data_IF_834541748920
#
_entry.id   IF_834541748920
#
_cell.length_a   1.000
_cell.length_b   1.000
_cell.length_c   1.000
_cell.angle_alpha   90.00
_cell.angle_beta   90.00
_cell.angle_gamma   90.00
#
_symmetry.space_group_name_H-M   'P 1'
#
loop_
_entity.id
_entity.type
_entity.pdbx_description
1 polymer ?
#
# COMPACT_ATOMS: atom_id res chain seq x y z
N UNK A 1 -34.14 -3.63 -32.09
CA UNK A 1 -33.38 -3.01 -31.52
C UNK A 1 -32.27 -2.12 -32.36
N UNK A 2 -32.31 -0.81 -32.19
CA UNK A 2 -31.50 0.14 -32.63
C UNK A 2 -29.72 -0.46 -31.95
N UNK A 3 -29.03 -0.47 -33.06
CA UNK A 3 -27.78 -0.16 -33.22
C UNK A 3 -26.82 0.82 -32.47
N UNK A 4 -26.15 0.64 -31.26
CA UNK A 4 -25.82 2.08 -30.73
C UNK A 4 -24.99 2.95 -31.92
N UNK A 5 -25.22 3.68 -32.94
CA UNK A 5 -24.56 4.45 -33.70
C UNK A 5 -23.45 5.34 -32.97
N UNK A 6 -22.95 5.34 -31.68
CA UNK A 6 -21.64 5.87 -31.72
C UNK A 6 -20.36 4.95 -32.42
N UNK A 7 -19.60 5.94 -32.80
CA UNK A 7 -18.06 5.82 -33.44
C UNK A 7 -17.30 4.69 -32.56
N UNK A 8 -16.68 4.15 -32.88
CA UNK A 8 -16.14 3.46 -32.26
C UNK A 8 -14.98 3.64 -31.90
N UNK A 9 -13.79 3.49 -30.97
CA UNK A 9 -12.39 4.10 -30.91
C UNK A 9 -11.57 4.06 -31.44
N UNK A 10 -11.66 3.43 -32.63
CA UNK A 10 -10.46 3.27 -33.70
C UNK A 10 -11.14 4.68 -34.71
N UNK A 11 -12.46 4.44 -35.05
CA UNK A 11 -12.75 5.84 -35.47
C UNK A 11 -13.03 7.40 -34.98
N UNK A 12 -13.02 7.11 -33.76
CA UNK A 12 -12.69 8.86 -33.03
C UNK A 12 -11.29 8.63 -33.03
N UNK A 13 -9.95 8.04 -33.07
CA UNK A 13 -8.58 8.56 -33.29
C UNK A 13 -8.06 9.06 -34.24
N UNK A 14 -8.88 7.89 -35.49
CA UNK A 14 -8.40 8.21 -36.92
C UNK A 14 -9.12 9.74 -37.00
N UNK A 15 -10.59 10.07 -36.92
CA UNK A 15 -11.08 11.30 -37.00
C UNK A 15 -10.17 12.61 -35.88
N UNK A 16 -9.82 12.32 -34.75
CA UNK A 16 -8.61 13.08 -33.92
C UNK A 16 -7.52 13.58 -34.32
N UNK A 17 -6.70 12.60 -34.52
CA UNK A 17 -5.33 12.54 -35.59
C UNK A 17 -5.94 13.18 -37.21
N UNK A 18 -7.07 12.87 -38.11
CA UNK A 18 -6.65 13.57 -39.60
C UNK A 18 -6.62 15.12 -39.20
N UNK A 19 -7.84 15.61 -38.07
CA UNK A 19 -8.27 16.73 -37.45
C UNK A 19 -6.26 17.83 -37.18
N UNK A 20 -6.11 16.57 -36.52
CA UNK A 20 -4.74 17.45 -36.02
C UNK A 20 -3.96 17.82 -37.59
N UNK A 21 -3.42 16.36 -38.12
CA UNK A 21 -2.55 16.63 -39.20
C UNK A 21 -2.83 17.91 -39.95
N UNK A 22 -4.04 17.67 -40.44
CA UNK A 22 -5.05 18.88 -41.33
C UNK A 22 -4.79 20.52 -40.72
N UNK A 23 -4.75 20.28 -39.27
CA UNK A 23 -4.22 21.84 -38.90
C UNK A 23 -2.96 22.26 -39.00
N UNK A 24 -2.37 21.13 -38.67
CA UNK A 24 -0.30 21.47 -38.95
C UNK A 24 -0.15 21.48 -40.64
N UNK A 25 -0.97 20.56 -41.27
CA UNK A 25 -0.57 21.13 -42.58
C UNK A 25 -1.28 22.75 -43.59
N UNK A 26 -1.83 23.10 -42.48
CA UNK A 26 -2.35 24.43 -43.15
C UNK A 26 -1.59 25.46 -42.24
N UNK A 27 -0.72 25.34 -41.53
CA UNK A 27 -0.08 25.84 -40.23
C UNK A 27 -0.53 26.79 -39.10
N UNK A 28 -1.73 26.14 -38.80
CA UNK A 28 -2.54 26.35 -37.18
C UNK A 28 -1.45 25.83 -36.53
N UNK A 29 -1.13 25.03 -36.72
CA UNK A 29 -0.12 24.23 -35.06
C UNK A 29 1.27 24.07 -35.49
N UNK A 30 2.34 24.69 -35.05
CA UNK A 30 3.94 23.84 -35.21
C UNK A 30 3.64 22.44 -35.72
N UNK A 31 5.43 21.99 -35.37
CA UNK A 31 5.73 20.36 -35.85
C UNK A 31 5.28 20.16 -37.28
N UNK A 32 5.03 18.88 -37.78
CA UNK A 32 4.82 17.73 -39.33
C UNK A 32 3.89 16.86 -38.52
N UNK A 33 3.38 16.33 -39.61
CA UNK A 33 2.44 15.06 -39.53
C UNK A 33 3.21 14.03 -39.17
N UNK A 34 4.31 13.58 -39.42
CA UNK A 34 5.07 12.71 -38.91
C UNK A 34 5.67 12.53 -37.34
N UNK A 35 6.10 13.79 -37.23
CA UNK A 35 6.43 14.05 -35.60
C UNK A 35 4.88 14.14 -34.91
N UNK A 36 3.91 14.79 -35.65
CA UNK A 36 2.57 14.05 -34.50
C UNK A 36 2.46 12.67 -34.72
N UNK A 37 2.32 11.91 -35.21
CA UNK A 37 2.44 10.66 -35.14
C UNK A 37 3.20 9.90 -34.27
N UNK A 38 4.62 10.07 -34.39
CA UNK A 38 5.66 9.49 -33.55
C UNK A 38 5.19 9.94 -31.95
N UNK A 39 5.02 11.04 -31.53
CA UNK A 39 4.32 11.67 -30.29
C UNK A 39 3.34 11.32 -29.92
N UNK A 40 2.23 11.09 -30.86
CA UNK A 40 1.03 10.33 -30.36
C UNK A 40 1.54 8.99 -29.90
N UNK A 41 2.05 7.68 -30.71
CA UNK A 41 2.52 6.69 -30.30
C UNK A 41 3.71 6.41 -29.50
N UNK A 42 4.23 7.70 -28.53
CA UNK A 42 5.30 7.95 -27.37
C UNK A 42 4.10 7.95 -26.27
N UNK A 43 2.99 9.04 -26.75
CA UNK A 43 2.22 9.09 -25.48
C UNK A 43 0.91 7.92 -25.16
N UNK A 44 1.14 7.47 -26.05
CA UNK A 44 -0.04 6.31 -25.88
C UNK A 44 1.40 4.93 -25.10
N UNK A 45 2.16 4.54 -25.18
CA UNK A 45 3.09 3.89 -24.82
C UNK A 45 3.20 4.73 -23.55
N UNK A 46 3.50 5.73 -23.08
CA UNK A 46 3.60 6.32 -21.93
C UNK A 46 2.56 6.49 -21.14
N UNK A 47 0.79 6.49 -21.44
CA UNK A 47 0.34 6.36 -20.44
C UNK A 47 -0.02 4.74 -19.97
N UNK A 48 0.44 3.74 -21.02
CA UNK A 48 0.58 2.23 -21.11
C UNK A 48 1.63 1.86 -20.10
N UNK A 49 2.69 2.61 -19.58
CA UNK A 49 3.70 2.04 -18.50
C UNK A 49 5.07 2.20 -19.28
N UNK A 50 5.11 1.32 -20.61
CA UNK A 50 5.89 0.98 -21.46
C UNK A 50 5.71 1.13 -22.56
N UNK A 51 6.94 1.60 -24.16
CA UNK A 51 7.12 0.66 -25.35
C UNK A 51 6.93 -0.53 -25.13
N UNK A 52 7.02 -1.91 -24.64
CA UNK A 52 7.15 -3.00 -24.83
C UNK A 52 5.34 -3.23 -24.69
N UNK A 53 4.76 -3.04 -24.09
CA UNK A 53 3.24 -2.78 -23.54
C UNK A 53 2.56 -3.14 -24.65
N UNK A 54 2.66 -1.55 -25.51
CA UNK A 54 2.06 -1.52 -26.84
C UNK A 54 1.89 -2.51 -28.26
N UNK A 55 3.06 -3.65 -27.80
CA UNK A 55 3.28 -4.34 -28.56
C UNK A 55 3.07 -6.08 -28.10
N UNK A 56 3.04 -6.48 -27.04
CA UNK A 56 2.73 -7.12 -26.02
C UNK A 56 2.08 -8.74 -26.60
N UNK A 57 0.93 -8.25 -27.38
CA UNK A 57 0.32 -9.63 -27.62
C UNK A 57 0.81 -10.04 -28.98
N UNK A 58 1.62 -9.29 -29.57
CA UNK A 58 2.51 -9.60 -30.87
C UNK A 58 4.00 -9.49 -31.26
N UNK A 59 4.23 -9.52 -29.84
CA UNK A 59 5.83 -9.46 -30.00
C UNK A 59 6.75 -10.49 -30.51
N UNK A 60 7.62 -9.50 -30.96
CA UNK A 60 8.41 -10.72 -32.32
C UNK A 60 8.04 -10.10 -33.86
N UNK A 61 6.37 -9.82 -34.22
CA UNK A 61 6.18 -9.52 -35.73
C UNK A 61 7.06 -8.43 -36.33
N UNK A 62 6.85 -8.00 -37.47
CA UNK A 62 7.97 -7.34 -38.00
C UNK A 62 6.71 -5.87 -37.90
N UNK A 63 6.09 -5.75 -37.49
CA UNK A 63 5.17 -4.39 -37.13
C UNK A 63 5.43 -4.61 -35.87
N UNK A 64 5.17 -4.76 -35.00
CA UNK A 64 5.36 -4.45 -33.63
C UNK A 64 6.72 -4.23 -33.54
N UNK A 65 7.71 -4.62 -34.13
CA UNK A 65 9.19 -4.30 -34.19
C UNK A 65 9.74 -2.77 -34.81
N UNK A 66 8.46 -2.70 -36.48
CA UNK A 66 8.57 -0.43 -36.64
C UNK A 66 7.87 0.08 -35.69
N UNK A 67 6.88 -0.48 -34.77
CA UNK A 67 6.23 0.41 -33.76
C UNK A 67 7.37 0.97 -32.73
N UNK A 68 8.07 -0.29 -31.94
CA UNK A 68 9.07 -0.13 -31.40
C UNK A 68 9.63 0.39 -32.00
N UNK A 69 10.56 0.74 -33.10
CA UNK A 69 11.51 1.61 -33.92
C UNK A 69 10.91 3.01 -33.65
N UNK A 70 9.58 2.93 -33.82
CA UNK A 70 9.43 4.61 -33.82
C UNK A 70 8.65 5.33 -32.37
N UNK A 71 8.75 4.26 -31.42
CA UNK A 71 8.73 4.74 -30.28
C UNK A 71 9.90 5.08 -29.58
N UNK A 72 10.95 3.98 -29.95
CA UNK A 72 12.53 3.98 -29.47
C UNK A 72 13.51 5.22 -30.51
N UNK A 73 12.82 5.65 -31.53
CA UNK A 73 13.71 6.91 -32.08
C UNK A 73 13.14 8.01 -31.63
N UNK A 74 11.77 8.07 -30.74
CA UNK A 74 11.30 9.67 -30.08
C UNK A 74 11.51 9.60 -28.72
N UNK A 75 11.39 8.58 -27.85
CA UNK A 75 11.58 8.13 -26.50
C UNK A 75 12.23 7.36 -25.98
N UNK A 76 13.69 7.25 -26.36
CA UNK A 76 14.42 6.62 -26.15
C UNK A 76 14.51 4.79 -26.15
N UNK A 77 15.76 4.01 -26.25
CA UNK A 77 15.38 2.70 -26.48
C UNK A 77 14.93 1.74 -25.39
N UNK A 78 15.13 2.25 -24.12
CA UNK A 78 14.68 1.90 -22.93
C UNK A 78 13.52 3.03 -21.93
N UNK A 79 12.89 3.55 -22.79
CA UNK A 79 12.03 4.52 -22.68
C UNK A 79 12.42 5.82 -21.84
N UNK A 80 13.51 6.06 -21.55
CA UNK A 80 14.31 6.98 -20.64
C UNK A 80 13.30 8.24 -20.83
N UNK A 81 12.83 8.68 -22.05
CA UNK A 81 12.12 10.26 -22.15
C UNK A 81 10.91 9.69 -21.98
N UNK A 82 10.03 8.87 -21.74
CA UNK A 82 8.73 8.57 -22.32
C UNK A 82 7.39 9.16 -21.29
N UNK A 83 8.55 9.53 -20.06
CA UNK A 83 7.28 10.39 -19.31
C UNK A 83 7.16 11.98 -19.46
N UNK A 84 8.07 12.10 -20.65
CA UNK A 84 7.63 13.52 -21.00
C UNK A 84 6.41 13.23 -22.14
N UNK A 85 5.65 11.87 -22.56
CA UNK A 85 4.79 12.26 -23.38
C UNK A 85 3.25 12.00 -22.76
N UNK A 86 3.66 11.09 -21.42
CA UNK A 86 2.28 10.92 -20.56
C UNK A 86 1.32 11.51 -20.56
N UNK A 87 0.43 11.55 -20.44
CA UNK A 87 -0.87 12.35 -20.68
C UNK A 87 -2.03 12.23 -19.55
N UNK A 88 -1.33 11.06 -19.04
CA UNK A 88 -2.37 10.32 -17.88
C UNK A 88 -1.24 10.31 -16.51
N UNK A 89 -2.49 10.54 -15.16
CA UNK A 89 -0.96 10.46 -13.89
C UNK A 89 -1.06 9.00 -13.81
N UNK A 90 0.60 8.88 -12.99
CA UNK A 90 0.90 7.78 -13.03
C UNK A 90 0.32 7.46 -11.42
N UNK A 91 -0.93 6.64 -11.67
CA UNK A 91 -1.42 6.33 -10.48
C UNK A 91 -0.71 4.58 -9.58
N UNK A 92 -0.70 4.67 -8.23
CA UNK A 92 -0.41 4.05 -7.56
C UNK A 92 -1.45 3.51 -6.58
N UNK A 93 -1.50 2.31 -6.54
CA UNK A 93 -2.82 1.16 -6.43
C UNK A 93 -2.09 0.76 -4.57
N UNK A 94 -2.59 0.74 -3.61
CA UNK A 94 -2.15 -0.08 -2.39
C UNK A 94 -3.29 -0.73 -2.22
N UNK A 95 -3.40 -1.61 -0.87
CA UNK A 95 -4.27 -1.93 0.27
C UNK A 95 -3.33 -2.09 1.10
N UNK A 96 -3.88 -0.80 2.12
CA UNK A 96 -3.45 -0.74 3.61
C UNK A 96 -3.48 -1.79 4.56
N UNK A 97 -4.39 -2.64 4.14
CA UNK A 97 -4.73 -3.61 4.94
C UNK A 97 -3.66 -4.67 4.87
N UNK A 98 -3.75 -4.98 3.58
CA UNK A 98 -2.39 -5.72 3.24
C UNK A 98 -0.89 -5.44 4.03
N UNK A 99 -0.60 -4.20 3.63
CA UNK A 99 0.65 -3.54 3.93
C UNK A 99 1.03 -4.01 5.83
N UNK A 100 0.01 -3.53 6.48
CA UNK A 100 0.01 -3.33 7.85
C UNK A 100 -0.21 -4.83 8.36
N UNK A 101 -0.94 -6.30 7.62
CA UNK A 101 -1.22 -7.50 7.69
C UNK A 101 0.20 -8.19 7.83
N UNK A 102 0.86 -7.97 6.63
CA UNK A 102 2.07 -8.78 5.78
C UNK A 102 3.27 -8.24 7.29
N UNK A 103 3.15 -6.89 8.07
CA UNK A 103 3.83 -7.12 8.95
C UNK A 103 3.17 -7.51 10.44
N UNK A 104 2.28 -7.98 10.43
CA UNK A 104 1.52 -8.64 11.22
C UNK A 104 1.08 -7.65 12.20
N UNK A 105 0.94 -6.53 12.51
CA UNK A 105 0.32 -5.31 12.96
C UNK A 105 -1.31 -5.11 13.67
N UNK A 106 -2.13 -6.03 12.70
CA UNK A 106 -3.24 -6.65 13.18
C UNK A 106 -3.38 -7.60 14.67
N UNK A 107 -1.72 -8.28 15.12
CA UNK A 107 -2.12 -8.63 16.39
C UNK A 107 -1.36 -7.57 17.57
N UNK A 108 -1.48 -6.78 17.21
CA UNK A 108 -0.87 -5.53 18.49
C UNK A 108 -2.50 -5.07 19.30
N UNK A 109 -3.56 -4.42 18.67
CA UNK A 109 -4.61 -4.82 19.13
C UNK A 109 -5.56 -6.52 19.73
N UNK A 110 -5.51 -7.47 19.21
CA UNK A 110 -5.49 -8.62 20.65
C UNK A 110 -5.13 -8.91 21.68
N UNK A 111 -3.73 -8.40 21.04
CA UNK A 111 -2.65 -8.32 22.49
C UNK A 111 -3.08 -7.21 23.40
N UNK A 112 -3.64 -6.57 22.65
CA UNK A 112 -3.56 -5.25 23.88
C UNK A 112 -5.17 -5.53 24.98
N UNK A 113 -6.07 -6.17 23.53
CA UNK A 113 -7.71 -7.24 24.39
C UNK A 113 -7.05 -7.86 25.94
N UNK A 114 -6.18 -8.61 25.05
CA UNK A 114 -5.71 -9.87 26.12
C UNK A 114 -4.99 -9.44 27.34
N UNK A 115 -4.01 -8.59 27.01
CA UNK A 115 -3.27 -7.98 28.44
C UNK A 115 -4.70 -7.21 29.16
N UNK A 116 -5.33 -6.33 29.02
CA UNK A 116 -6.42 -5.96 29.65
C UNK A 116 -7.37 -6.56 30.25
N UNK A 117 -7.56 -7.83 29.55
CA UNK A 117 -8.64 -9.08 30.11
C UNK A 117 -7.71 -9.73 30.93
N UNK A 118 -6.66 -9.83 30.67
CA UNK A 118 -5.90 -10.70 31.71
C UNK A 118 -5.62 -9.44 32.89
N UNK A 119 -5.42 -8.45 33.27
CA UNK A 119 -5.43 -7.63 33.91
C UNK A 119 -6.75 -7.06 35.20
N UNK A 120 -7.73 -7.24 34.22
CA UNK A 120 -9.24 -7.54 35.01
C UNK A 120 -9.89 -8.05 35.68
N UNK A 121 -9.32 -9.67 34.80
CA UNK A 121 -9.61 -10.64 35.47
C UNK A 121 -9.54 -12.10 35.66
N UNK A 122 -7.72 -11.74 35.68
CA UNK A 122 -6.73 -13.31 35.34
C UNK A 122 -7.26 -14.39 34.67
N UNK A 123 -7.16 -15.48 35.50
CA UNK A 123 -7.32 -16.64 34.88
C UNK A 123 -8.72 -17.01 34.21
N UNK A 124 -9.64 -16.02 34.55
CA UNK A 124 -11.28 -16.00 34.24
C UNK A 124 -11.35 -15.56 33.12
N UNK A 125 -10.19 -14.44 32.62
CA UNK A 125 -10.39 -14.16 31.36
C UNK A 125 -9.34 -15.04 30.14
N UNK A 126 -10.05 -15.46 29.09
CA UNK A 126 -9.48 -16.26 27.94
C UNK A 126 -9.80 -15.88 26.88
N UNK A 127 -8.67 -15.23 25.71
CA UNK A 127 -9.36 -15.06 24.44
C UNK A 127 -9.33 -16.18 23.58
N UNK A 128 -10.37 -17.17 23.96
CA UNK A 128 -10.87 -17.59 22.25
C UNK A 128 -11.74 -16.78 21.84
N UNK A 129 -11.37 -16.75 20.63
CA UNK A 129 -12.43 -15.71 19.47
C UNK A 129 -12.94 -16.42 18.42
N UNK A 130 -14.31 -16.32 18.48
CA UNK A 130 -15.11 -16.81 16.83
C UNK A 130 -15.72 -15.86 15.93
N UNK A 131 -15.26 -15.41 15.42
CA UNK A 131 -15.93 -15.08 14.20
C UNK A 131 -15.71 -15.21 12.72
N UNK A 132 -16.81 -15.23 11.45
CA UNK A 132 -16.36 -15.80 10.27
C UNK A 132 -16.31 -14.65 9.62
N UNK A 133 -15.06 -14.22 9.56
CA UNK A 133 -14.33 -13.55 8.16
C UNK A 133 -14.31 -13.88 6.64
N UNK A 134 -15.17 -12.78 5.89
CA UNK A 134 -15.02 -13.70 4.61
C UNK A 134 -13.80 -14.18 3.81
N UNK A 135 -12.47 -13.48 4.01
CA UNK A 135 -11.14 -13.76 3.68
C UNK A 135 -10.05 -14.67 4.57
N UNK A 136 -10.68 -15.10 5.99
CA UNK A 136 -9.31 -16.14 7.03
C UNK A 136 -10.80 -16.54 7.80
N UNK A 137 -12.20 -17.33 7.36
CA UNK A 137 -13.01 -18.14 8.00
C UNK A 137 -13.39 -17.79 9.53
N UNK A 138 -13.87 -18.69 9.97
CA UNK A 138 -14.62 -19.25 11.62
C UNK A 138 -13.89 -19.29 12.70
N UNK A 139 -13.51 -19.38 13.64
CA UNK A 139 -12.61 -19.47 15.41
C UNK A 139 -13.94 -19.66 16.36
N UNK A 140 -13.37 -20.00 17.37
CA UNK A 140 -14.12 -20.56 18.82
C UNK A 140 -13.95 -19.29 20.05
N UNK A 141 -14.99 -18.67 20.28
CA UNK A 141 -15.09 -17.30 21.09
C UNK A 141 -15.96 -17.83 22.44
N UNK A 142 -14.84 -17.94 23.41
CA UNK A 142 -15.42 -18.12 24.87
C UNK A 142 -14.47 -17.67 25.80
N UNK A 143 -15.03 -16.17 26.33
CA UNK A 143 -14.07 -15.14 27.31
C UNK A 143 -14.59 -16.05 28.45
N UNK A 144 -14.05 -17.05 28.53
CA UNK A 144 -14.06 -17.91 29.86
C UNK A 144 -15.38 -17.81 31.13
N UNK A 145 -15.11 -17.19 32.10
CA UNK A 145 -16.38 -17.02 33.20
C UNK A 145 -16.54 -15.82 33.59
N UNK A 146 -16.72 -15.22 32.82
CA UNK A 146 -17.25 -13.68 33.21
C UNK A 146 -19.08 -13.30 33.36
N UNK A 147 -19.01 -12.47 34.16
CA UNK A 147 -20.58 -11.90 34.09
C UNK A 147 -20.88 -11.33 32.59
N UNK A 148 -22.47 -10.78 32.54
CA UNK A 148 -22.62 -9.54 31.42
C UNK A 148 -22.24 -8.16 31.36
N UNK A 149 -21.84 -7.53 32.84
CA UNK A 149 -20.97 -6.64 32.63
C UNK A 149 -20.28 -6.88 32.25
N UNK A 150 -19.44 -7.94 33.08
CA UNK A 150 -18.00 -8.02 32.76
C UNK A 150 -17.61 -8.06 30.86
N UNK A 151 -18.18 -8.68 30.20
CA UNK A 151 -18.78 -8.73 28.93
C UNK A 151 -18.77 -7.70 28.50
N UNK A 152 -19.93 -6.58 28.47
CA UNK A 152 -19.98 -5.45 28.20
C UNK A 152 -18.70 -4.62 28.37
N UNK A 153 -17.82 -4.53 29.47
CA UNK A 153 -16.79 -3.59 29.86
C UNK A 153 -16.17 -4.33 28.72
N UNK A 154 -15.70 -5.58 28.26
CA UNK A 154 -14.92 -6.18 27.14
C UNK A 154 -15.01 -6.16 25.83
N UNK A 155 -16.57 -5.53 25.36
CA UNK A 155 -17.20 -5.12 24.26
C UNK A 155 -16.58 -3.82 23.92
N UNK A 156 -16.88 -2.92 24.88
CA UNK A 156 -16.27 -1.46 25.10
C UNK A 156 -14.82 -1.67 25.01
N UNK A 157 -14.11 -2.73 25.45
CA UNK A 157 -12.65 -2.43 25.36
C UNK A 157 -12.06 -2.56 23.65
N UNK A 158 -12.90 -3.33 23.16
CA UNK A 158 -12.50 -3.84 22.11
C UNK A 158 -13.28 -2.55 20.69
N UNK A 159 -14.17 -2.39 20.99
CA UNK A 159 -14.62 -1.42 20.20
C UNK A 159 -13.99 0.16 20.10
N UNK A 160 -12.86 0.42 21.61
CA UNK A 160 -12.26 1.07 21.23
C UNK A 160 -10.99 0.99 20.23
N UNK A 161 -10.70 -0.14 20.60
CA UNK A 161 -9.16 -0.84 20.05
C UNK A 161 -9.56 -0.71 18.37
N UNK A 162 -10.81 -1.13 18.19
CA UNK A 162 -11.16 -0.94 16.50
C UNK A 162 -11.32 0.36 16.08
N UNK A 163 -11.89 1.07 16.91
CA UNK A 163 -12.05 2.65 16.39
C UNK A 163 -10.43 3.14 16.49
N UNK A 164 -9.20 2.63 16.97
CA UNK A 164 -7.84 3.00 16.42
C UNK A 164 -7.32 2.56 15.46
N UNK A 165 -8.07 1.16 15.19
CA UNK A 165 -7.22 0.17 14.28
C UNK A 165 -7.50 0.90 12.78
N UNK A 166 -8.94 1.63 12.60
CA UNK A 166 -9.56 2.01 11.67
C UNK A 166 -9.01 3.52 11.27
N UNK A 167 -8.74 4.64 12.57
CA UNK A 167 -7.71 5.54 12.58
C UNK A 167 -6.11 5.30 12.25
N UNK A 168 -5.79 4.48 12.47
CA UNK A 168 -4.28 3.87 11.99
C UNK A 168 -3.94 3.56 10.79
N UNK A 169 -5.23 2.72 10.06
CA UNK A 169 -5.06 2.63 8.87
C UNK A 169 -5.25 4.15 7.61
N UNK A 170 -5.96 4.62 8.28
CA UNK A 170 -6.64 6.31 7.85
C UNK A 170 -4.81 6.78 7.46
N UNK A 171 -4.67 6.64 9.02
CA UNK A 171 -3.13 7.79 9.22
C UNK A 171 -1.71 7.09 8.47
N UNK A 172 -1.96 5.44 8.27
CA UNK A 172 -0.84 5.24 7.16
C UNK A 172 -1.39 5.66 5.95
N UNK A 173 -2.38 5.51 5.29
CA UNK A 173 -3.02 5.92 3.82
C UNK A 173 -2.58 7.45 4.11
N UNK A 174 -2.91 8.39 4.56
CA UNK A 174 -1.96 9.59 4.56
C UNK A 174 -0.49 9.58 4.21
N UNK A 175 0.19 9.15 5.09
CA UNK A 175 1.47 9.13 5.76
C UNK A 175 2.17 8.32 4.35
N UNK A 176 1.61 7.46 3.79
CA UNK A 176 2.54 6.83 2.59
C UNK A 176 1.99 7.86 1.12
N UNK A 177 0.89 8.63 0.91
CA UNK A 177 0.65 9.31 0.03
C UNK A 177 1.55 10.49 0.29
N UNK A 178 2.38 10.91 1.60
CA UNK A 178 2.74 12.15 1.72
C UNK A 178 4.54 11.47 1.33
N UNK A 179 4.38 9.93 1.89
CA UNK A 179 5.98 9.48 1.23
C UNK A 179 6.18 9.89 0.09
N UNK A 180 5.42 8.86 -1.03
CA UNK A 180 5.24 8.92 -2.28
C UNK A 180 5.14 10.42 -2.94
N UNK A 181 4.69 11.06 -2.37
CA UNK A 181 4.77 12.62 -3.34
C UNK A 181 5.87 13.57 -2.66
N UNK A 182 6.78 12.79 -1.92
CA UNK A 182 8.01 13.37 -1.35
C UNK A 182 9.19 12.91 -2.28
N UNK A 183 9.02 11.55 -2.16
CA UNK A 183 10.27 10.74 -3.14
C UNK A 183 10.06 11.13 -4.63
N UNK A 184 8.22 11.54 -4.82
CA UNK A 184 8.36 11.81 -6.23
C UNK A 184 9.03 13.38 -7.04
N UNK A 185 8.97 14.15 -5.76
CA UNK A 185 9.57 15.53 -5.77
C UNK A 185 10.40 15.98 -5.84
N UNK A 186 11.94 14.72 -4.47
CA UNK A 186 13.23 14.42 -5.11
C UNK A 186 13.60 14.40 -6.29
N UNK A 187 13.15 13.03 -7.02
CA UNK A 187 13.44 12.80 -8.23
C UNK A 187 13.21 13.46 -9.51
N UNK A 188 12.46 14.45 -9.54
CA UNK A 188 12.34 15.53 -9.80
C UNK A 188 12.82 16.45 -9.82
N UNK A 189 13.48 16.71 -8.67
CA UNK A 189 14.41 17.58 -8.40
C UNK A 189 15.91 17.56 -9.05
N UNK A 190 16.52 16.24 -8.84
CA UNK A 190 17.94 15.45 -9.13
C UNK A 190 17.64 14.77 -10.46
N UNK A 191 16.94 14.69 -10.85
CA UNK A 191 16.54 14.33 -12.54
C UNK A 191 15.28 15.10 -13.58
N UNK A 192 15.41 16.02 -13.38
CA UNK A 192 14.13 17.14 -13.94
C UNK A 192 13.89 16.90 -15.74
N UNK A 193 15.11 16.03 -16.35
CA UNK A 193 15.05 15.62 -17.72
C UNK A 193 13.81 13.95 -17.79
N UNK A 194 14.10 13.58 -16.54
CA UNK A 194 13.65 12.42 -16.43
C UNK A 194 12.22 12.73 -15.90
N UNK A 195 12.23 13.18 -15.52
CA UNK A 195 10.78 13.30 -14.25
C UNK A 195 10.45 15.04 -14.58
N UNK A 196 9.25 14.79 -16.06
CA UNK A 196 9.21 16.52 -16.46
C UNK A 196 8.14 16.82 -15.15
N UNK A 197 7.55 18.29 -14.89
CA UNK A 197 6.74 18.59 -14.36
C UNK A 197 5.41 18.41 -14.84
N UNK A 198 5.53 17.98 -15.95
CA UNK A 198 3.58 17.67 -16.39
C UNK A 198 3.06 16.17 -15.90
N UNK A 199 3.75 15.58 -15.25
CA UNK A 199 3.78 14.27 -15.21
C UNK A 199 2.94 14.53 -13.75
N UNK A 200 1.81 14.02 -13.59
CA UNK A 200 1.20 14.02 -12.04
C UNK A 200 1.69 12.70 -11.65
N UNK A 201 1.41 12.08 -10.23
CA UNK A 201 1.32 11.00 -9.81
C UNK A 201 0.53 11.00 -8.69
N UNK A 202 -0.27 9.68 -8.30
CA UNK A 202 -1.59 9.50 -7.42
C UNK A 202 -2.01 8.55 -6.81
N UNK A 203 -2.04 8.37 -5.72
CA UNK A 203 -2.11 7.33 -4.80
C UNK A 203 -4.07 7.11 -4.57
N UNK A 204 -4.20 5.60 -5.12
CA UNK A 204 -5.47 4.79 -4.63
C UNK A 204 -5.41 3.79 -3.37
N UNK A 205 -6.42 4.04 -2.98
CA UNK A 205 -6.56 2.33 -1.66
C UNK A 205 -7.55 1.92 -2.22
N UNK A 206 -7.25 0.69 -2.16
CA UNK A 206 -8.21 -0.35 -2.73
C UNK A 206 -8.22 -1.46 -1.64
N UNK A 207 -9.60 -2.08 -1.69
CA UNK A 207 -9.43 -3.85 -0.69
C UNK A 207 -9.02 -4.68 -1.87
N UNK A 208 -9.23 -4.89 -2.89
CA UNK A 208 -8.93 -5.34 -4.49
C UNK A 208 -7.80 -5.86 -4.99
N UNK A 209 -7.05 -7.10 -4.26
CA UNK A 209 -5.85 -7.55 -5.00
C UNK A 209 -5.60 -8.13 -5.74
N UNK A 210 -6.44 -7.82 -6.95
CA UNK A 210 -5.66 -8.28 -8.37
C UNK A 210 -5.41 -6.62 -9.10
N UNK A 211 -5.59 -5.71 -8.35
CA UNK A 211 -5.36 -4.48 -8.78
C UNK A 211 -4.09 -3.58 -8.16
N UNK A 212 -3.53 -3.99 -7.42
CA UNK A 212 -1.97 -3.51 -6.67
C UNK A 212 -1.09 -3.18 -7.67
N UNK A 213 -0.14 -2.69 -7.21
CA UNK A 213 0.66 -1.95 -8.11
C UNK A 213 1.78 -3.29 -7.94
N UNK A 214 2.14 -3.38 -8.82
CA UNK A 214 3.36 -4.35 -8.98
C UNK A 214 4.73 -3.31 -8.59
N UNK A 215 5.61 -3.92 -7.42
CA UNK A 215 7.08 -2.76 -7.13
C UNK A 215 8.03 -3.04 -7.94
N UNK A 216 7.70 -3.83 -9.27
CA UNK A 216 8.28 -3.64 -10.39
C UNK A 216 8.01 -3.04 -11.39
N UNK A 217 7.26 -2.54 -11.57
CA UNK A 217 6.58 -1.47 -12.46
C UNK A 217 6.91 -0.30 -12.97
N UNK A 218 8.14 -0.02 -13.18
CA UNK A 218 8.49 1.08 -13.63
C UNK A 218 8.75 1.99 -12.74
N UNK A 219 8.13 3.25 -13.13
CA UNK A 219 8.08 4.49 -12.03
C UNK A 219 6.75 4.75 -10.95
N UNK A 220 6.07 3.83 -10.96
CA UNK A 220 4.54 3.50 -9.70
C UNK A 220 5.45 2.42 -8.96
N UNK A 221 6.26 1.05 -9.91
CA UNK A 221 6.66 0.50 -8.83
C UNK A 221 7.70 0.79 -7.90
N UNK A 222 8.58 1.60 -8.28
CA UNK A 222 9.60 1.63 -7.87
C UNK A 222 9.25 3.50 -6.97
N UNK A 223 7.96 4.07 -6.38
CA UNK A 223 7.64 5.02 -5.94
C UNK A 223 6.95 4.39 -5.07
N UNK A 224 6.01 3.10 -5.29
CA UNK A 224 5.27 2.27 -3.96
C UNK A 224 6.37 1.66 -3.13
N UNK A 225 7.39 0.70 -3.69
CA UNK A 225 8.52 0.34 -3.52
C UNK A 225 9.46 1.08 -2.05
N UNK A 226 9.45 2.16 -2.43
CA UNK A 226 10.12 3.18 -1.56
C UNK A 226 9.15 3.26 -0.66
N UNK A 227 7.84 4.26 -0.91
CA UNK A 227 7.00 3.93 0.22
C UNK A 227 6.20 2.79 1.22
N UNK A 228 6.34 1.78 0.56
CA UNK A 228 6.47 1.01 1.57
C UNK A 228 7.49 0.13 2.58
N UNK A 229 8.71 1.18 1.98
CA UNK A 229 10.09 0.91 2.77
C UNK A 229 10.10 1.99 4.05
N UNK A 230 9.47 2.89 3.58
CA UNK A 230 9.82 4.13 4.31
C UNK A 230 8.88 5.07 4.90
N UNK A 231 7.49 4.92 4.55
CA UNK A 231 6.18 4.99 5.39
C UNK A 231 6.18 4.88 6.82
N UNK A 232 6.43 5.81 7.97
CA UNK A 232 6.41 5.48 9.43
C UNK A 232 5.18 4.85 9.77
N UNK A 233 4.89 3.57 9.96
CA UNK A 233 4.18 2.55 11.24
C UNK A 233 3.04 3.10 12.04
N UNK A 234 2.40 2.99 11.97
CA UNK A 234 1.45 3.26 13.55
C UNK A 234 1.90 2.92 14.63
N UNK A 235 2.14 3.91 15.69
CA UNK A 235 1.92 3.42 17.04
C UNK A 235 3.36 3.52 17.18
N UNK A 236 4.56 3.73 16.19
CA UNK A 236 6.02 3.58 16.22
C UNK A 236 6.75 4.88 15.74
N UNK A 237 6.34 5.55 14.61
CA UNK A 237 6.76 6.35 13.94
C UNK A 237 8.55 6.35 13.46
N UNK A 238 8.27 5.17 13.37
CA UNK A 238 9.67 4.49 12.65
C UNK A 238 8.86 3.83 11.01
N UNK A 239 9.75 3.45 10.32
CA UNK A 239 9.87 2.72 9.27
C UNK A 239 9.51 1.51 9.65
N UNK A 240 8.83 0.15 9.12
CA UNK A 240 8.86 -0.85 9.01
C UNK A 240 10.29 -1.64 9.09
N UNK A 241 10.52 -2.75 9.49
CA UNK A 241 11.10 -3.88 9.65
C UNK A 241 11.20 -4.64 8.46
N UNK A 242 10.85 -4.65 7.22
CA UNK A 242 10.46 -6.04 6.09
C UNK A 242 11.29 -6.87 6.42
N UNK A 243 12.09 -7.13 7.13
CA UNK A 243 13.08 -8.32 7.53
C UNK A 243 12.48 -9.17 9.07
N UNK A 244 12.00 -8.69 9.69
CA UNK A 244 11.22 -9.12 10.70
C UNK A 244 10.17 -9.75 10.32
N UNK A 245 9.17 -9.56 9.05
CA UNK A 245 7.95 -9.50 8.26
C UNK A 245 6.69 -9.81 9.73
N UNK A 246 6.26 -10.36 9.64
CA UNK A 246 4.77 -10.68 10.79
C UNK A 246 6.02 -10.74 12.50
N UNK A 247 6.83 -10.72 12.78
CA UNK A 247 7.55 -10.23 14.25
C UNK A 247 7.80 -8.98 14.10
N UNK A 248 7.37 -8.32 13.04
CA UNK A 248 7.58 -6.39 13.46
C UNK A 248 6.72 -6.26 15.28
N UNK A 249 5.40 -6.95 14.81
CA UNK A 249 4.47 -6.47 15.86
C UNK A 249 4.77 -6.96 17.30
N UNK A 250 6.08 -8.10 17.31
CA UNK A 250 6.72 -8.69 18.67
C UNK A 250 7.48 -7.42 19.05
N UNK A 251 8.44 -7.08 18.13
CA UNK A 251 9.17 -5.88 18.38
C UNK A 251 8.54 -4.82 18.81
N UNK A 252 7.36 -4.45 18.51
CA UNK A 252 7.15 -3.19 18.70
C UNK A 252 6.44 -3.50 20.31
N UNK A 253 5.46 -4.51 20.16
CA UNK A 253 4.71 -4.65 21.99
C UNK A 253 5.93 -4.85 22.97
N UNK A 254 7.42 -5.30 22.39
CA UNK A 254 8.27 -5.30 23.16
C UNK A 254 9.29 -4.07 23.40
N UNK A 255 9.28 -3.19 22.48
CA UNK A 255 9.42 -1.66 22.70
C UNK A 255 8.34 -0.75 23.61
N UNK A 256 7.53 -1.50 23.94
CA UNK A 256 6.65 -0.59 24.66
C UNK A 256 5.68 0.25 23.69
N UNK A 257 5.12 0.12 22.43
CA UNK A 257 4.18 0.82 21.69
C UNK A 257 2.96 -0.37 21.43
N UNK A 258 2.22 -0.54 22.66
CA UNK A 258 1.13 -1.25 22.89
C UNK A 258 -0.34 -0.38 22.26
N UNK A 259 -0.99 -0.52 21.27
CA UNK A 259 -2.13 0.23 21.08
C UNK A 259 -3.47 1.08 22.02
N UNK A 260 -3.14 0.30 22.90
CA UNK A 260 -4.21 0.36 23.89
C UNK A 260 -3.33 1.76 24.87
N UNK A 261 -2.51 1.72 24.81
CA UNK A 261 -1.81 3.51 25.40
C UNK A 261 -1.77 4.48 24.93
N UNK A 262 -2.35 4.79 23.41
CA UNK A 262 -2.48 5.51 22.73
C UNK A 262 -3.98 6.04 22.73
N UNK A 263 -5.37 5.69 23.52
CA UNK A 263 -6.55 5.09 24.19
C UNK A 263 -6.38 6.02 25.51
N UNK A 264 -6.94 6.97 25.55
CA UNK A 264 -6.64 8.06 27.06
C UNK A 264 -7.65 7.06 28.05
N UNK A 265 -8.52 6.12 27.48
CA UNK A 265 -9.16 5.17 28.40
C UNK A 265 -9.11 4.47 28.81
N UNK A 266 -8.01 3.57 28.37
CA UNK A 266 -7.18 2.53 28.50
C UNK A 266 -5.75 2.64 29.11
N UNK A 267 -5.23 3.81 28.70
CA UNK A 267 -3.90 3.87 29.08
C UNK A 267 -3.32 3.54 30.14
N UNK A 268 -4.57 3.79 31.06
CA UNK A 268 -4.02 3.59 32.87
C UNK A 268 -3.73 1.67 33.06
N UNK A 269 -3.71 1.24 31.97
CA UNK A 269 -3.48 -0.12 32.15
C UNK A 269 -2.01 -0.86 31.96
N UNK A 270 -1.44 -0.32 31.50
CA UNK A 270 0.06 0.11 31.44
C UNK A 270 0.61 -1.18 30.25
N UNK A 271 1.53 -1.23 30.58
CA UNK A 271 2.14 -2.33 29.13
C UNK A 271 2.25 -3.90 30.35
N UNK A 272 2.69 -4.95 30.02
CA UNK A 272 2.65 -6.46 30.41
C UNK A 272 3.97 -6.38 31.59
N UNK A 273 3.76 -7.07 32.74
CA UNK A 273 4.98 -6.90 33.40
C UNK A 273 5.54 -8.74 33.06
N UNK A 274 6.62 -8.79 32.69
CA UNK A 274 7.36 -9.91 32.65
C UNK A 274 8.10 -9.83 33.71
N UNK A 275 7.64 -11.36 34.23
CA UNK A 275 8.01 -11.42 36.01
C UNK A 275 9.31 -12.66 35.39
N UNK A 276 9.94 -11.66 36.04
CA UNK A 276 11.20 -12.10 35.87
C UNK A 276 11.54 -13.71 36.70
N UNK A 277 11.45 -14.85 35.93
CA UNK A 277 11.40 -16.04 37.20
C UNK A 277 12.85 -16.53 37.52
N UNK A 278 13.59 -15.73 37.12
CA UNK A 278 15.26 -16.20 37.50
C UNK A 278 15.56 -15.84 39.08
N UNK A 279 14.44 -15.42 39.95
CA UNK A 279 14.58 -14.52 41.53
C UNK A 279 13.73 -14.79 42.39
N UNK A 280 13.22 -16.33 42.21
CA UNK A 280 12.41 -17.35 43.30
C UNK A 280 13.53 -17.91 44.23
N UNK A 281 13.53 -17.18 45.60
CA UNK A 281 14.56 -17.65 46.46
C UNK A 281 14.18 -18.86 47.31
N UNK A 282 13.15 -19.14 47.07
CA UNK A 282 12.42 -20.76 47.46
C UNK A 282 13.48 -21.96 46.97
N UNK A 283 14.37 -21.75 46.41
CA UNK A 283 15.36 -23.10 45.21
C UNK A 283 16.42 -23.36 46.34
N UNK A 284 16.31 -22.69 47.70
CA UNK A 284 17.43 -23.44 48.61
C UNK A 284 17.12 -24.63 49.32
N UNK A 285 17.61 -25.33 48.66
CA UNK A 285 17.80 -26.65 49.30
C UNK A 285 18.57 -27.19 50.16
N UNK A 286 17.33 -27.87 51.17
CA UNK A 286 18.47 -28.10 52.61
C UNK A 286 19.26 -29.19 52.20
N UNK A 287 20.67 -28.44 52.88
CA UNK A 287 21.66 -29.57 53.45
C UNK A 287 21.35 -30.96 53.89
N UNK A 288 22.35 -32.04 53.70
CA UNK A 288 21.62 -33.02 54.48
C UNK A 288 22.85 -32.84 55.76
N UNK A 289 22.90 -32.60 57.13
CA UNK A 289 23.39 -33.06 57.76
C UNK A 289 23.61 -34.64 58.38
N UNK A 290 25.43 -34.64 58.76
CA UNK A 290 25.42 -36.07 59.05
C UNK A 290 25.13 -36.44 60.46
#
# INVERSE_FOLDING_TARGET
MPRNDQPGDFQIAVQAATRAIRAINAGERAGDGAEFIAHLTAAVAANLGSSYTLTQARSGSWEAAKVLDLVHSTAGYDDEYLLTYRTEPVEIVVNAEFELNELGLWKTYPASIEHIGQQLFGDRYKLTRTETHPAWGTREIQRGHLTADELERMEQTDELLWNLEETDQTDYQARFTETVAAEYQRLRSEEPNVYPASVTVTVRFTDDFDDLTDPWDGLAGHLYAHARANTPMPGSNTPPDHTAGDRHADQLLAAGHWPHLRIPELSHHGVPITHDTTNDPSAATPEEDQ
#
